data_IF_236357778662
#
_entry.id   IF_236357778662
#
_cell.length_a   1.000
_cell.length_b   1.000
_cell.length_c   1.000
_cell.angle_alpha   90.00
_cell.angle_beta   90.00
_cell.angle_gamma   90.00
#
_symmetry.space_group_name_H-M   'P 1'
#
loop_
_entity.id
_entity.type
_entity.pdbx_description
1 polymer ?
#
# COMPACT_ATOMS: atom_id res chain seq x y z
N UNK A 1 6.91 26.53 -9.51
CA UNK A 1 7.75 26.29 -8.21
C UNK A 1 7.67 24.56 -7.86
N UNK A 2 9.08 24.30 -7.48
CA UNK A 2 8.88 22.86 -6.96
C UNK A 2 8.06 22.56 -5.61
N UNK A 3 8.19 20.78 -5.46
CA UNK A 3 7.59 20.29 -4.19
C UNK A 3 8.04 20.99 -3.07
N UNK A 4 9.77 20.64 -3.07
CA UNK A 4 10.41 20.93 -2.25
C UNK A 4 10.32 22.41 -1.90
N UNK A 5 10.35 23.42 -2.86
CA UNK A 5 10.00 24.32 -2.54
C UNK A 5 9.12 25.03 -1.94
N UNK A 6 7.31 24.63 -2.24
CA UNK A 6 6.41 24.54 -1.22
C UNK A 6 6.40 24.01 0.02
N UNK A 7 7.18 23.10 0.26
CA UNK A 7 7.10 23.09 1.91
C UNK A 7 8.15 23.33 2.47
N UNK A 8 9.06 24.05 1.89
CA UNK A 8 9.94 25.26 2.80
C UNK A 8 9.58 26.24 3.31
N UNK A 9 8.58 26.87 1.95
CA UNK A 9 7.85 27.77 2.34
C UNK A 9 6.84 27.77 3.51
N UNK A 10 6.21 26.33 3.44
CA UNK A 10 5.14 26.63 4.70
C UNK A 10 5.81 26.29 5.78
N UNK A 11 7.10 25.54 6.01
CA UNK A 11 7.69 25.44 6.92
C UNK A 11 8.32 27.14 7.74
N UNK A 12 9.28 27.71 6.57
CA UNK A 12 8.78 29.06 6.84
C UNK A 12 8.01 29.83 7.09
N UNK A 13 6.63 29.90 7.00
CA UNK A 13 5.17 30.52 7.38
C UNK A 13 5.10 29.84 8.98
N UNK A 14 5.49 28.78 8.96
CA UNK A 14 5.08 28.34 10.69
C UNK A 14 5.94 28.40 11.42
N UNK A 15 7.35 29.06 10.94
CA UNK A 15 8.21 29.45 11.83
C UNK A 15 8.22 30.72 12.04
N UNK A 16 7.70 31.80 11.43
CA UNK A 16 7.11 32.88 11.33
C UNK A 16 6.05 33.08 12.32
N UNK A 17 5.34 32.03 12.44
CA UNK A 17 3.97 31.93 13.79
C UNK A 17 4.61 31.19 14.74
N UNK A 18 6.36 30.97 15.41
CA UNK A 18 6.36 30.49 16.43
C UNK A 18 6.30 28.99 16.08
N UNK A 19 6.45 28.47 15.65
CA UNK A 19 6.31 26.65 14.87
C UNK A 19 7.68 26.25 14.98
N UNK A 20 8.39 26.12 15.54
CA UNK A 20 9.65 25.70 15.20
C UNK A 20 9.99 24.35 14.39
N UNK A 21 9.55 24.63 13.01
CA UNK A 21 9.61 23.37 12.25
C UNK A 21 10.22 23.82 10.63
N UNK A 22 10.59 22.54 10.16
CA UNK A 22 11.50 22.78 8.77
C UNK A 22 10.41 21.99 7.97
N UNK A 23 10.41 22.59 6.35
CA UNK A 23 9.90 22.00 5.27
C UNK A 23 9.48 20.17 5.32
N UNK A 24 10.27 19.93 5.37
CA UNK A 24 11.09 18.32 5.79
C UNK A 24 9.96 17.68 6.45
N UNK A 25 9.78 18.70 7.99
CA UNK A 25 8.48 17.72 8.78
C UNK A 25 7.07 18.05 8.29
N UNK A 26 7.04 19.41 7.92
CA UNK A 26 6.02 19.69 7.57
C UNK A 26 5.16 18.55 6.35
N UNK A 27 5.98 18.51 5.62
CA UNK A 27 5.56 17.41 4.45
C UNK A 27 5.55 15.94 5.37
N UNK A 28 6.13 15.53 6.45
CA UNK A 28 5.74 14.32 7.01
C UNK A 28 4.36 14.48 7.35
N UNK A 29 4.14 15.51 8.42
CA UNK A 29 3.09 15.72 8.86
C UNK A 29 1.56 16.04 8.28
N UNK A 30 2.16 16.43 6.87
CA UNK A 30 0.63 16.62 5.93
C UNK A 30 1.00 15.17 5.54
N UNK A 31 1.82 13.95 5.27
CA UNK A 31 1.42 12.43 4.78
C UNK A 31 0.66 11.72 5.78
N UNK A 32 1.10 11.77 6.96
CA UNK A 32 0.39 11.37 7.89
C UNK A 32 -1.45 11.41 8.10
N UNK A 33 -1.28 12.97 7.71
CA UNK A 33 -2.70 13.53 7.94
C UNK A 33 -3.45 13.01 7.01
N UNK A 34 -2.73 12.83 5.76
CA UNK A 34 -3.70 12.34 4.74
C UNK A 34 -4.19 10.34 4.84
N UNK A 35 -2.68 9.61 5.41
CA UNK A 35 -2.51 8.27 5.93
C UNK A 35 -4.15 8.46 7.04
N UNK A 36 -4.01 9.11 7.94
CA UNK A 36 -5.30 9.31 8.83
C UNK A 36 -6.68 9.25 8.58
N UNK A 37 -6.93 10.41 7.40
CA UNK A 37 -7.86 10.60 6.83
C UNK A 37 -8.80 9.14 5.75
N UNK A 38 -7.51 8.60 4.85
CA UNK A 38 -7.86 8.05 4.64
C UNK A 38 -8.14 6.06 5.34
N UNK A 39 -7.40 5.87 5.94
CA UNK A 39 -7.65 4.73 7.46
C UNK A 39 -9.14 5.29 8.10
N UNK A 40 -9.73 6.21 8.51
CA UNK A 40 -11.40 7.00 9.24
C UNK A 40 -11.92 6.91 7.76
N UNK A 41 -11.89 7.31 6.56
CA UNK A 41 -12.89 6.95 5.72
C UNK A 41 -13.27 5.53 4.86
N UNK A 42 -12.38 4.97 5.02
CA UNK A 42 -11.89 3.36 4.84
C UNK A 42 -12.49 2.57 5.88
N UNK A 43 -12.62 3.06 7.15
CA UNK A 43 -12.84 1.91 8.33
C UNK A 43 -14.50 2.98 8.11
N UNK A 44 -14.91 3.90 7.94
CA UNK A 44 -16.76 4.29 8.16
C UNK A 44 -17.51 4.17 7.17
N UNK A 45 -16.84 3.78 5.82
CA UNK A 45 -17.27 2.90 4.68
C UNK A 45 -17.88 1.75 4.89
N UNK A 46 -17.29 0.95 6.02
CA UNK A 46 -17.58 -0.73 5.86
C UNK A 46 -18.78 -0.69 7.03
N UNK A 47 -19.87 -1.34 6.78
CA UNK A 47 -20.82 -2.28 7.54
C UNK A 47 -20.11 -2.46 8.85
N UNK A 48 -21.18 -2.63 10.00
CA UNK A 48 -20.82 -2.86 11.13
C UNK A 48 -19.65 -2.07 11.87
N UNK A 49 -19.12 -1.15 11.43
CA UNK A 49 -17.94 -0.56 11.96
C UNK A 49 -18.76 0.52 12.93
N UNK A 50 -18.16 0.81 14.21
CA UNK A 50 -18.27 2.17 14.68
C UNK A 50 -18.28 3.63 14.14
N UNK A 51 -18.43 4.73 13.99
CA UNK A 51 -18.55 5.77 13.45
C UNK A 51 -17.06 5.71 13.78
N UNK A 52 -15.97 6.54 13.60
CA UNK A 52 -14.99 6.79 13.54
C UNK A 52 -14.62 8.88 13.45
N UNK A 53 -14.49 9.74 14.40
CA UNK A 53 -14.72 11.47 14.30
C UNK A 53 -13.53 11.47 14.25
N UNK A 54 -12.54 12.31 13.49
CA UNK A 54 -11.57 13.00 13.85
C UNK A 54 -11.43 14.72 13.71
N UNK A 55 -11.18 15.29 14.39
CA UNK A 55 -11.38 17.11 14.73
C UNK A 55 -10.80 17.69 13.09
N UNK A 56 -10.17 16.91 12.31
CA UNK A 56 -9.76 17.46 11.04
C UNK A 56 -10.32 16.74 9.58
N UNK A 57 -11.05 15.97 10.08
CA UNK A 57 -12.00 15.47 8.83
C UNK A 57 -12.65 16.14 7.56
N UNK A 58 -13.08 17.47 7.89
CA UNK A 58 -14.05 18.25 7.56
C UNK A 58 -13.06 19.11 6.44
N UNK A 59 -12.06 19.81 7.12
CA UNK A 59 -10.87 19.96 6.67
C UNK A 59 -10.20 19.64 5.62
N UNK A 60 -10.06 18.14 6.07
CA UNK A 60 -9.53 17.02 4.84
C UNK A 60 -10.34 17.09 3.91
N UNK A 61 -11.43 16.46 3.93
CA UNK A 61 -12.44 16.55 2.86
C UNK A 61 -12.82 17.58 2.05
N UNK A 62 -12.41 18.95 2.49
CA UNK A 62 -12.50 20.31 1.59
C UNK A 62 -11.38 20.14 0.64
N UNK A 63 -10.05 19.34 1.20
CA UNK A 63 -9.15 20.02 0.65
C UNK A 63 -8.67 18.83 -0.74
N UNK A 64 -9.11 17.12 0.08
CA UNK A 64 -8.87 16.05 -0.58
C UNK A 64 -10.16 15.58 -1.27
N UNK A 65 -11.18 15.69 -0.99
CA UNK A 65 -12.43 14.82 -1.01
C UNK A 65 -12.86 14.36 -2.63
N UNK A 66 -12.48 15.32 -3.29
CA UNK A 66 -13.01 15.42 -5.26
C UNK A 66 -11.99 14.66 -5.58
N UNK A 67 -10.83 14.38 -5.11
CA UNK A 67 -9.66 13.72 -6.06
C UNK A 67 -10.14 12.43 -6.10
N UNK A 68 -9.47 12.14 -7.83
CA UNK A 68 -9.49 10.86 -8.51
C UNK A 68 -8.69 9.91 -7.23
N UNK A 69 -8.05 9.91 -6.46
CA UNK A 69 -7.24 9.38 -5.45
C UNK A 69 -7.93 8.81 -4.39
N UNK A 70 -8.80 9.17 -4.13
CA UNK A 70 -9.32 8.89 -2.84
C UNK A 70 -10.80 7.91 -3.13
N UNK A 71 -10.88 7.73 -4.54
CA UNK A 71 -11.96 6.78 -5.30
C UNK A 71 -11.07 5.57 -6.37
N UNK A 72 -10.84 4.87 -5.89
CA UNK A 72 -10.14 3.93 -6.63
C UNK A 72 -10.93 3.60 -8.03
N UNK A 73 -10.67 3.49 -9.08
CA UNK A 73 -11.27 3.47 -9.82
C UNK A 73 -12.24 1.65 -10.44
N UNK A 74 -11.25 0.87 -9.81
CA UNK A 74 -11.95 -0.08 -9.39
C UNK A 74 -11.46 -0.90 -8.05
N UNK A 75 -12.63 -1.91 -7.65
CA UNK A 75 -12.63 -2.15 -6.76
C UNK A 75 -12.29 -4.01 -6.67
N UNK A 76 -11.50 -4.90 -6.55
CA UNK A 76 -11.20 -6.09 -6.94
C UNK A 76 -11.28 -6.91 -5.51
N UNK A 77 -12.95 -7.48 -5.61
CA UNK A 77 -13.05 -8.20 -4.42
C UNK A 77 -12.71 -9.48 -4.84
N UNK A 78 -11.57 -10.08 -3.74
CA UNK A 78 -11.34 -11.62 -4.04
C UNK A 78 -12.46 -12.83 -3.14
N UNK A 79 -13.80 -12.23 -2.67
CA UNK A 79 -14.51 -13.05 -2.47
C UNK A 79 -15.15 -14.00 -3.79
N UNK A 80 -14.34 -15.65 -3.36
CA UNK A 80 -15.03 -16.45 -4.09
C UNK A 80 -16.43 -16.45 -4.19
N UNK A 81 -16.93 -16.55 -5.15
CA UNK A 81 -18.33 -16.63 -5.52
C UNK A 81 -19.05 -17.41 -4.84
N UNK A 82 -19.27 -18.03 -3.73
CA UNK A 82 -20.81 -18.85 -3.51
C UNK A 82 -22.09 -17.89 -4.14
N UNK A 83 -22.29 -18.92 -5.03
CA UNK A 83 -23.58 -18.63 -5.43
C UNK A 83 -24.88 -18.80 -4.74
N UNK A 84 -25.54 -18.15 -4.16
CA UNK A 84 -26.83 -18.21 -3.57
C UNK A 84 -27.62 -17.28 -4.27
N UNK A 85 -28.59 -18.07 -5.14
CA UNK A 85 -29.39 -16.59 -6.09
C UNK A 85 -30.44 -16.56 -4.83
N UNK A 86 -30.66 -14.95 -5.10
CA UNK A 86 -31.60 -14.24 -4.76
C UNK A 86 -31.89 -12.63 -5.70
N UNK A 87 -32.56 -13.36 -6.52
CA UNK A 87 -33.09 -12.38 -7.71
C UNK A 87 -33.20 -10.56 -7.39
N UNK A 88 -32.84 -9.83 -7.96
CA UNK A 88 -33.64 -8.35 -8.44
C UNK A 88 -32.67 -8.03 -9.39
N UNK A 89 -33.37 -7.55 -10.44
CA UNK A 89 -32.46 -7.18 -11.98
C UNK A 89 -31.59 -5.96 -11.72
N UNK A 90 -30.15 -5.90 -12.84
CA UNK A 90 -29.84 -5.26 -13.74
C UNK A 90 -29.44 -5.69 -14.74
N UNK A 91 -30.11 -6.03 -15.46
CA UNK A 91 -29.38 -6.32 -17.35
C UNK A 91 -28.32 -6.12 -18.07
N UNK A 92 -27.31 -6.45 -17.88
CA UNK A 92 -26.12 -6.80 -19.10
C UNK A 92 -25.56 -8.28 -19.61
N UNK A 93 -26.21 -7.77 -20.73
CA UNK A 93 -26.09 -9.13 -21.08
C UNK A 93 -24.13 -9.85 -21.29
N UNK A 94 -24.15 -10.78 -20.98
CA UNK A 94 -23.07 -11.29 -21.19
C UNK A 94 -23.11 -12.40 -22.22
N UNK A 95 -22.75 -12.53 -23.55
CA UNK A 95 -22.52 -13.48 -24.74
C UNK A 95 -21.55 -14.16 -24.52
N UNK A 96 -21.62 -15.13 -24.05
CA UNK A 96 -20.76 -16.39 -24.24
C UNK A 96 -20.42 -16.87 -25.54
N UNK A 97 -19.20 -16.33 -25.65
CA UNK A 97 -19.10 -17.12 -27.56
C UNK A 97 -17.32 -18.02 -27.58
N UNK A 98 -17.89 -19.43 -27.44
CA UNK A 98 -16.56 -20.12 -27.56
C UNK A 98 -16.10 -20.22 -28.75
N UNK A 99 -14.83 -20.70 -28.53
CA UNK A 99 -13.65 -21.29 -29.86
C UNK A 99 -14.15 -20.76 -31.13
N UNK A 100 -13.22 -20.40 -31.93
CA UNK A 100 -12.58 -20.75 -32.91
C UNK A 100 -11.91 -19.57 -33.80
N UNK A 101 -10.46 -19.22 -33.58
CA UNK A 101 -9.80 -18.50 -34.59
C UNK A 101 -8.81 -18.18 -34.20
N UNK A 102 -7.54 -19.02 -35.24
CA UNK A 102 -6.30 -18.61 -35.02
C UNK A 102 -5.40 -17.75 -35.70
N UNK A 103 -5.25 -16.22 -34.92
CA UNK A 103 -4.62 -15.19 -35.09
C UNK A 103 -3.64 -15.00 -34.45
N UNK A 104 -2.49 -14.88 -35.14
CA UNK A 104 -0.99 -14.94 -34.81
C UNK A 104 -0.58 -13.60 -34.20
N UNK A 105 -1.47 -12.18 -33.76
CA UNK A 105 -1.20 -11.75 -33.27
C UNK A 105 -1.54 -12.57 -31.32
N UNK A 106 -2.70 -13.51 -31.44
CA UNK A 106 -2.66 -13.54 -29.19
C UNK A 106 -1.40 -14.50 -28.66
N UNK A 107 -0.73 -15.10 -29.70
CA UNK A 107 0.51 -15.76 -29.62
C UNK A 107 1.30 -14.71 -28.66
N UNK A 108 1.71 -13.92 -29.45
CA UNK A 108 2.72 -12.66 -28.88
C UNK A 108 1.98 -12.22 -27.76
N UNK A 109 1.11 -11.68 -27.46
CA UNK A 109 0.86 -11.24 -26.00
C UNK A 109 1.01 -11.89 -25.37
N UNK A 110 0.26 -13.53 -25.71
CA UNK A 110 0.39 -14.57 -24.34
C UNK A 110 1.99 -14.72 -24.01
N UNK A 111 2.88 -14.85 -24.83
CA UNK A 111 3.86 -15.25 -24.15
C UNK A 111 4.62 -14.12 -23.58
N UNK A 112 4.26 -13.11 -23.83
CA UNK A 112 4.70 -11.54 -23.63
C UNK A 112 4.10 -11.63 -21.49
N UNK A 113 3.05 -12.13 -21.83
CA UNK A 113 2.38 -12.15 -20.28
C UNK A 113 2.96 -13.34 -19.49
N UNK A 114 3.32 -14.08 -20.38
CA UNK A 114 3.90 -15.32 -19.58
C UNK A 114 5.70 -15.04 -18.86
N UNK A 115 6.52 -14.27 -19.90
CA UNK A 115 7.65 -13.66 -19.17
C UNK A 115 7.56 -12.88 -17.99
N UNK A 116 6.51 -11.75 -18.18
CA UNK A 116 6.03 -11.21 -17.11
C UNK A 116 5.85 -11.73 -16.07
N UNK A 117 4.75 -12.97 -16.27
CA UNK A 117 4.54 -13.48 -14.98
C UNK A 117 5.82 -14.18 -14.23
N UNK A 118 6.69 -14.87 -15.04
CA UNK A 118 7.95 -15.50 -14.64
C UNK A 118 8.49 -14.91 -13.79
N UNK A 119 9.22 -13.35 -14.40
CA UNK A 119 9.77 -12.20 -13.93
C UNK A 119 9.44 -11.82 -12.55
N UNK A 120 8.26 -11.93 -12.07
CA UNK A 120 7.51 -11.61 -10.99
C UNK A 120 7.92 -12.73 -10.27
N UNK A 121 7.68 -13.99 -10.47
CA UNK A 121 8.03 -15.11 -9.40
C UNK A 121 9.19 -15.12 -9.37
N UNK A 122 10.24 -14.95 -10.16
CA UNK A 122 11.45 -14.71 -9.68
C UNK A 122 11.68 -13.92 -8.84
N UNK A 123 11.43 -12.53 -8.73
CA UNK A 123 11.22 -11.66 -8.03
C UNK A 123 11.11 -11.68 -6.88
N UNK A 124 9.97 -12.44 -6.63
CA UNK A 124 9.63 -13.06 -5.36
C UNK A 124 10.47 -13.77 -4.64
N UNK A 125 10.86 -15.16 -5.07
CA UNK A 125 11.32 -15.88 -4.73
C UNK A 125 13.26 -14.81 -4.13
N UNK A 126 13.41 -14.32 -5.04
CA UNK A 126 14.81 -13.98 -4.70
C UNK A 126 14.60 -12.68 -3.51
N UNK A 127 13.37 -11.84 -3.34
CA UNK A 127 12.92 -10.90 -2.14
C UNK A 127 13.02 -12.17 -0.86
N UNK A 128 12.22 -13.24 -0.77
CA UNK A 128 12.21 -14.50 0.33
C UNK A 128 13.34 -14.77 0.64
N UNK A 129 14.30 -15.20 -0.30
CA UNK A 129 15.77 -15.67 -0.44
C UNK A 129 16.31 -14.94 0.60
N UNK A 130 16.57 -13.67 0.06
CA UNK A 130 17.20 -12.12 0.69
C UNK A 130 16.81 -11.81 2.13
N UNK A 131 15.66 -11.79 2.37
CA UNK A 131 14.97 -12.09 4.28
C UNK A 131 15.37 -12.89 4.81
N UNK A 132 15.41 -14.53 4.14
CA UNK A 132 15.98 -15.38 4.89
C UNK A 132 17.71 -15.48 5.31
N UNK A 133 18.40 -14.76 4.39
CA UNK A 133 19.90 -14.65 4.82
C UNK A 133 20.31 -13.62 5.61
N UNK A 134 19.37 -12.58 5.84
CA UNK A 134 19.24 -11.38 6.57
C UNK A 134 18.82 -11.97 7.92
N UNK A 135 18.32 -12.94 7.90
CA UNK A 135 17.38 -13.40 9.20
C UNK A 135 18.56 -14.29 9.47
N UNK A 136 19.19 -15.29 8.47
CA UNK A 136 20.53 -15.89 9.37
C UNK A 136 21.49 -15.42 9.70
N UNK A 137 21.99 -14.08 9.28
CA UNK A 137 22.94 -13.18 9.27
C UNK A 137 22.95 -12.90 11.01
N UNK A 138 21.40 -12.19 11.26
CA UNK A 138 21.26 -11.80 12.36
C UNK A 138 21.16 -12.61 13.57
N UNK A 139 21.07 -13.85 13.23
CA UNK A 139 20.89 -15.03 14.44
C UNK A 139 21.90 -15.96 14.33
N UNK A 140 23.25 -15.61 13.41
CA UNK A 140 24.44 -15.55 13.77
C UNK A 140 25.26 -15.07 14.42
N UNK A 141 25.21 -13.66 14.07
CA UNK A 141 25.61 -12.70 15.37
C UNK A 141 25.19 -12.54 16.69
N UNK A 142 23.68 -13.05 16.73
CA UNK A 142 23.76 -13.06 18.00
C UNK A 142 24.13 -14.44 19.12
N UNK A 143 24.08 -15.39 18.17
CA UNK A 143 24.96 -16.53 18.81
C UNK A 143 26.23 -16.70 18.85
N UNK A 144 26.98 -15.58 17.97
CA UNK A 144 28.73 -15.22 17.98
C UNK A 144 28.55 -14.76 19.53
N UNK A 145 27.85 -13.40 19.68
CA UNK A 145 27.78 -12.54 20.81
C UNK A 145 27.43 -13.75 22.20
N UNK A 146 26.42 -14.28 22.40
CA UNK A 146 26.10 -15.22 23.51
C UNK A 146 27.07 -16.09 23.50
N UNK A 147 27.68 -16.81 22.81
CA UNK A 147 29.35 -17.34 22.79
C UNK A 147 30.12 -16.78 23.82
N UNK A 148 30.40 -15.39 23.16
CA UNK A 148 31.56 -14.45 24.12
C UNK A 148 31.28 -14.09 25.02
N UNK A 149 29.72 -13.82 25.57
CA UNK A 149 29.18 -13.19 27.13
C UNK A 149 29.37 -14.71 27.53
N UNK A 150 29.32 -15.77 27.19
CA UNK A 150 29.21 -17.10 27.92
C UNK A 150 30.75 -17.42 28.66
N UNK A 151 31.83 -17.26 27.91
CA UNK A 151 32.91 -17.13 27.94
C UNK A 151 33.38 -16.55 29.33
N UNK A 152 33.39 -15.26 28.74
CA UNK A 152 33.58 -13.86 29.78
C UNK A 152 33.16 -14.46 30.86
N UNK A 153 31.53 -14.71 31.55
CA UNK A 153 31.29 -15.44 32.44
C UNK A 153 31.58 -16.51 32.98
N UNK A 154 32.79 -17.40 32.53
CA UNK A 154 33.42 -18.63 32.83
C UNK A 154 35.00 -18.49 33.26
N UNK A 155 35.25 -17.27 32.80
CA UNK A 155 36.55 -16.65 33.22
C UNK A 155 36.31 -15.73 34.24
N UNK A 156 35.15 -15.51 35.18
CA UNK A 156 34.99 -15.13 36.77
C UNK A 156 34.45 -15.61 37.46
#
# INVERSE_FOLDING_TARGET
MTHKKVWYNIGSTLSSKGYNVTGPQCLSKHNGMKRTYKSIKDHNSKSGNNPRAWPYMEIMESLLGERPFMSPPAIASSSSAISSDDEIGKSCSVQNVDLQNTNPRKKRKIQENAKISESIMKSRVLAEKNKNERHKERIQIKKEMLEFMQKLYEEM
#
